data_IF_747858183899
#
_entry.id   IF_747858183899
#
_cell.length_a   1.000
_cell.length_b   1.000
_cell.length_c   1.000
_cell.angle_alpha   90.00
_cell.angle_beta   90.00
_cell.angle_gamma   90.00
#
_symmetry.space_group_name_H-M   'P 1'
#
loop_
_entity.id
_entity.type
_entity.pdbx_description
1 polymer ?
#
# COMPACT_ATOMS: atom_id res chain seq x y z
N UNK A 1 -23.53 -0.61 -26.55
CA UNK A 1 -24.45 0.91 -25.31
C UNK A 1 -23.37 0.26 -24.33
N UNK A 2 -22.51 1.56 -23.87
CA UNK A 2 -21.26 1.81 -22.90
C UNK A 2 -22.32 1.83 -21.89
N UNK A 3 -22.29 0.74 -20.53
CA UNK A 3 -22.45 1.37 -19.11
C UNK A 3 -21.36 2.01 -19.19
N UNK A 4 -20.81 2.94 -19.23
CA UNK A 4 -19.63 3.70 -18.20
C UNK A 4 -20.28 3.95 -16.96
N UNK A 5 -19.92 3.07 -15.96
CA UNK A 5 -20.73 3.33 -14.38
C UNK A 5 -20.13 4.36 -14.14
N UNK A 6 -20.80 5.06 -13.92
CA UNK A 6 -20.25 6.34 -13.51
C UNK A 6 -19.01 6.15 -12.05
N UNK A 7 -17.83 7.04 -11.61
CA UNK A 7 -17.17 6.55 -10.65
C UNK A 7 -18.24 6.89 -9.37
N UNK A 8 -18.30 6.30 -8.45
CA UNK A 8 -18.90 6.67 -7.33
C UNK A 8 -17.86 7.05 -6.26
N UNK A 9 -16.66 6.68 -6.37
CA UNK A 9 -15.58 6.98 -5.80
C UNK A 9 -14.10 7.69 -6.10
N UNK A 10 -13.86 9.23 -5.94
CA UNK A 10 -12.53 9.39 -6.53
C UNK A 10 -11.37 9.23 -5.28
N UNK A 11 -10.40 8.12 -5.86
CA UNK A 11 -9.44 7.73 -4.87
C UNK A 11 -8.47 9.05 -5.29
N UNK A 12 -7.96 9.80 -4.43
CA UNK A 12 -6.81 10.45 -4.60
C UNK A 12 -5.28 9.49 -3.89
N UNK A 13 -4.67 9.51 -4.63
CA UNK A 13 -3.15 8.72 -4.69
C UNK A 13 -2.36 8.84 -5.22
N UNK A 14 -0.64 8.51 -4.98
CA UNK A 14 0.47 8.85 -5.58
C UNK A 14 0.62 8.12 -6.38
N UNK A 15 1.34 9.24 -7.79
CA UNK A 15 1.56 8.25 -9.47
C UNK A 15 3.08 8.34 -9.16
N UNK A 16 3.87 7.49 -9.71
CA UNK A 16 4.78 7.69 -10.63
C UNK A 16 5.13 8.59 -11.28
N UNK A 17 6.24 9.18 -12.41
CA UNK A 17 6.37 9.63 -13.76
C UNK A 17 5.31 8.60 -14.54
N UNK A 18 5.46 7.69 -14.41
CA UNK A 18 4.74 6.48 -15.49
C UNK A 18 3.04 6.71 -15.15
N UNK A 19 2.80 7.20 -13.92
CA UNK A 19 1.26 7.27 -14.07
C UNK A 19 1.08 5.93 -13.18
N UNK A 20 2.17 5.25 -12.49
CA UNK A 20 1.68 3.76 -11.93
C UNK A 20 1.60 4.25 -10.50
N UNK A 21 0.31 3.72 -9.42
CA UNK A 21 0.16 3.74 -8.34
C UNK A 21 1.49 3.53 -7.99
N UNK A 22 2.22 4.04 -6.19
CA UNK A 22 3.07 3.02 -6.12
C UNK A 22 2.76 3.59 -4.07
N UNK A 23 2.35 4.20 -3.97
CA UNK A 23 1.31 4.22 -2.60
C UNK A 23 1.08 2.94 -2.08
N UNK A 24 2.10 2.35 -1.18
CA UNK A 24 1.39 0.50 -0.34
C UNK A 24 0.09 1.16 0.55
N UNK A 25 -0.21 2.32 0.94
CA UNK A 25 -1.62 2.38 1.58
C UNK A 25 -2.82 2.46 0.73
N UNK A 26 -2.31 3.46 -0.30
CA UNK A 26 -3.76 3.48 -1.96
C UNK A 26 -3.81 1.88 -2.42
N UNK A 27 -2.77 1.22 -2.54
CA UNK A 27 -3.08 0.00 -3.09
C UNK A 27 -4.05 -0.53 -2.07
N UNK A 28 -3.88 -0.69 -1.06
CA UNK A 28 -4.79 -1.34 -0.81
C UNK A 28 -6.57 -1.32 -0.80
N UNK A 29 -6.65 0.62 -0.59
CA UNK A 29 -8.00 0.85 -0.75
C UNK A 29 -8.64 0.20 -2.13
N UNK A 30 -7.14 0.63 -3.36
CA UNK A 30 -7.39 0.07 -4.98
C UNK A 30 -7.77 -1.32 -5.15
N UNK A 31 -6.78 -1.72 -4.20
CA UNK A 31 -7.40 -3.31 -4.12
C UNK A 31 -8.96 -4.10 -3.92
N UNK A 32 -9.54 -2.90 -2.62
CA UNK A 32 -10.55 -3.36 -1.86
C UNK A 32 -11.95 -2.61 -3.10
N UNK A 33 -11.57 -1.66 -3.28
CA UNK A 33 -12.76 -0.94 -4.64
C UNK A 33 -12.90 -1.71 -5.45
N UNK A 34 -11.49 -2.72 -6.38
CA UNK A 34 -11.33 -3.33 -7.37
C UNK A 34 -12.30 -4.78 -7.05
N UNK A 35 -11.79 -5.62 -5.99
CA UNK A 35 -12.30 -6.66 -5.25
C UNK A 35 -14.16 -6.32 -5.13
N UNK A 36 -14.70 -5.31 -4.59
CA UNK A 36 -15.89 -4.90 -4.90
C UNK A 36 -16.56 -4.89 -5.95
N UNK A 37 -15.82 -4.54 -6.93
CA UNK A 37 -16.43 -3.75 -7.93
C UNK A 37 -16.98 -2.12 -7.43
N UNK A 38 -16.49 -1.88 -7.02
CA UNK A 38 -17.13 -0.06 -6.82
C UNK A 38 -16.25 0.51 -7.82
N UNK A 39 -17.12 0.97 -8.94
CA UNK A 39 -16.75 2.12 -10.51
C UNK A 39 -16.02 3.21 -9.02
N UNK A 40 -14.96 3.48 -9.27
CA UNK A 40 -14.07 4.74 -9.42
C UNK A 40 -12.99 5.38 -10.03
N UNK A 41 -12.69 6.74 -9.84
CA UNK A 41 -11.46 7.21 -10.46
C UNK A 41 -10.55 7.68 -9.74
N UNK A 42 -9.22 7.34 -10.12
CA UNK A 42 -7.89 8.09 -9.71
C UNK A 42 -7.30 9.58 -9.68
N UNK A 43 -7.27 10.20 -9.13
CA UNK A 43 -6.29 11.06 -9.29
C UNK A 43 -4.96 11.17 -8.33
N UNK A 44 -4.25 11.25 -9.31
CA UNK A 44 -2.79 10.80 -8.54
C UNK A 44 -2.65 12.61 -8.26
N UNK A 45 -2.07 13.03 -7.05
CA UNK A 45 -1.24 13.84 -6.03
C UNK A 45 0.43 13.36 -6.45
N UNK A 46 0.92 14.78 -6.68
CA UNK A 46 2.51 15.08 -5.93
C UNK A 46 2.40 14.79 -4.61
N UNK A 47 3.77 14.84 -4.18
CA UNK A 47 3.73 14.65 -2.58
C UNK A 47 3.80 16.37 -2.03
N UNK A 48 4.36 17.51 -2.40
CA UNK A 48 3.83 18.18 -1.97
C UNK A 48 2.21 19.17 -2.40
N UNK A 49 1.49 18.42 -3.07
CA UNK A 49 0.16 18.52 -3.33
C UNK A 49 -0.81 18.36 -2.45
N UNK A 50 -0.39 17.21 -1.40
CA UNK A 50 -1.14 16.19 -0.51
C UNK A 50 -1.89 17.20 -0.01
N UNK A 51 -1.21 17.85 1.30
CA UNK A 51 -1.56 18.57 1.98
C UNK A 51 -2.69 19.84 1.75
N UNK A 52 -2.03 20.54 0.62
CA UNK A 52 -3.04 21.68 0.00
C UNK A 52 -4.43 21.15 -0.27
N UNK A 53 -4.18 20.38 -0.89
CA UNK A 53 -5.38 19.30 -1.31
C UNK A 53 -6.63 19.17 -0.51
N UNK A 54 -6.26 17.41 0.30
CA UNK A 54 -6.68 17.41 0.98
C UNK A 54 -7.41 18.79 2.63
N UNK A 55 -6.75 19.71 2.35
CA UNK A 55 -6.93 20.76 3.43
C UNK A 55 -8.05 21.70 3.13
N UNK A 56 -8.29 22.07 1.36
CA UNK A 56 -9.14 22.44 0.21
C UNK A 56 -10.52 21.17 0.28
N UNK A 57 -10.64 20.22 1.21
CA UNK A 57 -11.41 19.69 0.90
C UNK A 57 -12.27 19.06 2.39
N UNK A 58 -11.65 20.68 3.59
CA UNK A 58 -11.63 20.49 4.89
C UNK A 58 -11.64 19.56 5.82
N UNK A 59 -10.87 18.13 5.12
CA UNK A 59 -10.41 17.06 5.92
C UNK A 59 -9.22 17.59 7.40
N UNK A 60 -9.16 17.02 8.51
CA UNK A 60 -8.78 17.89 9.32
C UNK A 60 -7.01 16.98 9.43
N UNK A 61 -6.22 17.38 9.86
CA UNK A 61 -4.57 16.78 10.05
C UNK A 61 -4.91 15.23 10.86
N UNK A 62 -4.50 14.49 10.82
CA UNK A 62 -3.83 13.36 11.73
C UNK A 62 -3.64 13.74 13.03
N UNK A 63 -4.25 12.90 13.73
CA UNK A 63 -4.13 13.25 15.10
C UNK A 63 -2.56 12.62 15.80
N UNK A 64 -1.95 11.39 14.91
CA UNK A 64 -1.29 10.66 15.61
C UNK A 64 -0.50 10.21 14.60
N UNK A 65 0.43 10.92 13.25
CA UNK A 65 0.67 10.35 12.00
C UNK A 65 2.16 10.97 11.98
N UNK A 66 3.33 10.46 11.16
CA UNK A 66 4.36 11.01 10.67
C UNK A 66 4.02 12.43 9.74
N UNK A 67 2.76 12.26 9.40
CA UNK A 67 2.67 13.78 8.48
C UNK A 67 1.39 14.14 8.64
N UNK A 68 0.44 15.41 8.51
CA UNK A 68 -0.57 15.80 9.03
C UNK A 68 -1.53 15.24 7.69
N UNK A 69 -1.20 15.33 6.51
CA UNK A 69 -1.85 14.87 5.39
C UNK A 69 -1.36 13.57 4.81
N UNK A 70 -1.88 12.64 4.14
CA UNK A 70 -1.20 11.65 3.14
C UNK A 70 -2.57 10.96 2.22
N UNK A 71 -1.88 10.17 1.69
CA UNK A 71 -2.65 9.29 0.59
C UNK A 71 -2.32 7.93 1.55
N UNK A 72 -3.75 7.08 1.06
CA UNK A 72 -4.66 7.41 0.21
C UNK A 72 -5.79 8.51 1.02
N UNK A 73 -6.79 8.91 0.16
CA UNK A 73 -8.05 9.64 1.11
C UNK A 73 -8.72 9.42 -0.22
N UNK A 74 -10.11 9.66 0.17
CA UNK A 74 -11.44 9.52 -1.39
C UNK A 74 -12.25 10.45 -0.90
N UNK A 75 -13.22 10.73 -1.86
CA UNK A 75 -14.25 11.64 -2.07
C UNK A 75 -14.93 10.79 -2.44
N UNK A 76 -16.18 9.79 -1.65
CA UNK A 76 -17.55 9.27 -1.89
C UNK A 76 -18.73 10.35 -2.51
N UNK A 77 -18.62 10.00 -3.70
CA UNK A 77 -19.81 10.96 -4.16
C UNK A 77 -20.84 11.12 -3.89
N UNK A 78 -21.70 9.87 -4.07
CA UNK A 78 -23.06 9.49 -3.10
C UNK A 78 -23.67 10.44 -1.96
N UNK A 79 -22.84 10.68 -1.03
CA UNK A 79 -22.67 11.03 0.19
C UNK A 79 -21.89 12.18 0.50
N UNK A 80 -21.34 12.84 -0.55
CA UNK A 80 -20.35 13.90 -0.49
C UNK A 80 -19.77 13.59 0.31
N UNK A 81 -18.92 12.38 0.92
CA UNK A 81 -17.67 12.66 1.61
C UNK A 81 -16.13 12.28 2.04
N UNK A 82 -15.59 13.29 2.01
CA UNK A 82 -14.44 12.95 2.08
C UNK A 82 -13.28 12.55 3.03
N UNK A 83 -12.82 11.21 3.19
CA UNK A 83 -11.58 10.88 4.42
C UNK A 83 -10.44 10.82 3.85
N UNK A 84 -9.75 10.84 4.48
CA UNK A 84 -8.14 10.02 4.53
C UNK A 84 -7.79 9.07 5.62
N UNK A 85 -7.04 8.55 5.81
CA UNK A 85 -6.57 6.79 6.22
C UNK A 85 -7.29 6.05 6.06
N UNK A 86 -6.20 4.78 5.85
CA UNK A 86 -6.81 3.18 4.56
C UNK A 86 -7.55 3.01 5.91
N UNK A 87 -7.24 2.64 6.94
CA UNK A 87 -8.17 1.94 8.59
C UNK A 87 -9.61 2.76 7.68
N UNK A 88 -9.68 3.45 8.40
CA UNK A 88 -11.28 4.65 8.63
C UNK A 88 -11.81 4.76 7.17
N UNK A 89 -10.94 4.55 6.07
CA UNK A 89 -11.88 4.58 4.14
C UNK A 89 -11.89 3.07 4.31
N UNK A 90 -11.09 2.00 4.86
CA UNK A 90 -11.80 0.77 4.64
C UNK A 90 -12.95 0.18 5.69
N UNK A 91 -12.82 1.13 6.92
CA UNK A 91 -14.26 0.87 7.53
C UNK A 91 -15.55 1.29 6.79
N UNK A 92 -15.18 2.58 6.30
CA UNK A 92 -16.37 3.32 5.66
C UNK A 92 -16.64 2.97 4.66
N UNK A 93 -15.77 1.70 3.65
CA UNK A 93 -16.15 1.05 2.66
C UNK A 93 -16.64 -0.01 2.79
N UNK A 94 -16.20 -0.48 3.58
CA UNK A 94 -17.14 -2.25 4.34
C UNK A 94 -18.50 -2.00 4.78
N UNK A 95 -18.76 -0.73 5.55
CA UNK A 95 -20.18 -0.42 5.98
C UNK A 95 -21.07 0.25 5.14
N UNK A 96 -20.13 1.06 3.75
CA UNK A 96 -21.61 1.38 2.62
C UNK A 96 -21.56 0.02 1.32
N UNK A 97 -20.57 -0.51 1.20
CA UNK A 97 -20.25 -1.57 0.73
C UNK A 97 -20.45 -3.43 1.07
N UNK A 98 -21.26 -3.77 2.11
CA UNK A 98 -20.85 -4.85 2.16
C UNK A 98 -20.36 -6.38 1.97
N UNK A 99 -20.67 -6.27 0.53
CA UNK A 99 -20.83 -7.21 -0.52
C UNK A 99 -19.74 -7.06 -1.62
N UNK A 100 -19.39 -8.31 -1.75
CA UNK A 100 -18.62 -9.11 -0.86
C UNK A 100 -17.59 -8.53 0.12
N UNK A 101 -17.97 -9.26 1.15
CA UNK A 101 -17.54 -8.69 2.70
C UNK A 101 -15.71 -9.03 2.50
N UNK A 102 -15.07 -8.23 3.03
CA UNK A 102 -13.29 -8.03 3.42
C UNK A 102 -13.08 -7.98 4.76
N UNK A 103 -13.05 -8.84 5.27
CA UNK A 103 -12.51 -9.18 6.96
C UNK A 103 -11.32 -8.00 6.79
N UNK A 104 -11.74 -7.11 8.10
CA UNK A 104 -10.71 -6.21 8.18
C UNK A 104 -9.51 -6.09 9.10
N UNK A 105 -10.01 -7.28 9.63
CA UNK A 105 -8.77 -7.85 10.94
C UNK A 105 -9.22 -9.14 11.21
N UNK A 106 -7.94 -9.98 11.61
CA UNK A 106 -7.81 -11.36 12.58
C UNK A 106 -7.10 -11.67 13.17
N UNK A 107 -6.75 -12.87 13.85
CA UNK A 107 -5.78 -13.18 14.52
C UNK A 107 -4.61 -13.19 14.19
N UNK A 108 -4.81 -13.79 12.96
CA UNK A 108 -3.53 -14.53 12.12
C UNK A 108 -3.04 -13.35 11.18
N UNK A 109 -3.83 -12.28 10.78
CA UNK A 109 -3.92 -10.99 9.93
C UNK A 109 -2.97 -10.15 11.21
N UNK A 110 -3.52 -9.79 12.56
CA UNK A 110 -2.62 -8.65 12.78
C UNK A 110 -0.94 -9.33 13.44
N UNK A 111 -1.10 -10.53 13.67
CA UNK A 111 0.19 -11.51 13.89
C UNK A 111 1.16 -11.33 12.63
N UNK A 112 0.60 -11.46 11.27
CA UNK A 112 1.30 -11.24 10.29
C UNK A 112 1.59 -9.37 9.68
N UNK A 113 0.90 -8.88 9.92
CA UNK A 113 0.90 -7.73 9.87
C UNK A 113 1.77 -6.57 11.09
N UNK A 114 1.88 -7.60 12.16
CA UNK A 114 3.22 -6.81 13.25
C UNK A 114 4.42 -7.57 12.93
N UNK A 115 4.15 -8.85 12.60
CA UNK A 115 6.06 -9.54 12.24
C UNK A 115 6.58 -8.56 10.44
N UNK A 116 5.44 -8.03 9.53
CA UNK A 116 5.75 -7.62 8.72
C UNK A 116 6.62 -6.32 8.93
N UNK A 117 5.64 -5.64 9.69
CA UNK A 117 6.26 -4.26 10.78
C UNK A 117 7.71 -4.52 11.34
N UNK A 118 8.06 -5.07 11.88
CA UNK A 118 9.23 -5.72 12.44
C UNK A 118 10.20 -5.96 11.44
N UNK A 119 10.06 -6.72 10.24
CA UNK A 119 11.22 -7.32 9.48
C UNK A 119 11.39 -6.63 8.09
N UNK A 120 10.24 -6.20 7.60
CA UNK A 120 10.31 -5.67 6.24
C UNK A 120 10.29 -4.08 6.22
N UNK A 121 9.80 -3.57 7.24
CA UNK A 121 9.37 -2.00 7.35
C UNK A 121 11.60 -1.78 7.38
N UNK A 122 11.92 -1.99 8.41
CA UNK A 122 13.33 -1.43 8.34
C UNK A 122 13.65 -1.74 7.00
N UNK A 123 14.18 -2.84 6.70
CA UNK A 123 14.11 -3.41 5.40
C UNK A 123 13.92 -2.31 4.27
N UNK A 124 13.01 -2.06 4.17
CA UNK A 124 12.12 -1.28 2.90
C UNK A 124 12.55 -0.13 3.20
N UNK A 125 12.73 0.21 4.44
CA UNK A 125 13.53 1.55 4.37
C UNK A 125 14.91 2.09 3.88
N UNK A 126 15.43 1.02 3.98
CA UNK A 126 17.01 1.46 3.63
C UNK A 126 16.70 0.75 2.01
N UNK A 127 15.57 0.06 1.69
CA UNK A 127 16.18 -0.43 0.36
C UNK A 127 15.30 0.22 -0.90
N UNK A 128 13.81 0.01 -0.63
CA UNK A 128 12.69 0.91 -1.32
C UNK A 128 12.52 2.05 -0.82
N UNK A 129 12.92 2.63 0.10
CA UNK A 129 12.64 3.88 0.33
C UNK A 129 13.58 5.06 -0.76
N UNK A 130 14.85 4.95 -0.26
CA UNK A 130 15.63 5.75 -1.27
C UNK A 130 15.10 5.61 -2.98
N UNK A 131 15.11 4.64 -3.96
CA UNK A 131 14.71 4.35 -5.08
C UNK A 131 13.06 5.05 -5.07
N UNK A 132 12.48 5.65 -4.09
CA UNK A 132 11.32 6.52 -5.11
C UNK A 132 11.46 7.84 -5.05
N UNK A 133 13.13 8.20 -4.56
CA UNK A 133 13.28 9.13 -5.90
C UNK A 133 13.85 9.59 -7.17
N UNK A 134 13.87 8.68 -7.15
CA UNK A 134 14.08 8.03 -8.72
C UNK A 134 12.64 7.85 -9.66
N UNK A 135 11.81 7.61 -9.07
CA UNK A 135 10.54 7.35 -9.69
C UNK A 135 9.63 8.39 -9.83
N UNK A 136 9.44 9.65 -9.06
CA UNK A 136 8.68 10.93 -9.07
C UNK A 136 9.54 12.28 -10.19
N UNK A 137 8.72 12.76 -9.65
CA UNK A 137 9.06 14.57 -10.51
C UNK A 137 10.10 15.27 -9.65
N UNK A 138 10.43 16.21 -10.27
CA UNK A 138 12.04 17.00 -9.75
C UNK A 138 11.37 17.98 -8.84
N UNK A 139 9.70 18.10 -9.10
CA UNK A 139 9.32 19.02 -7.99
C UNK A 139 9.06 18.32 -6.31
N UNK A 140 8.68 16.83 -6.46
CA UNK A 140 7.70 16.26 -5.85
C UNK A 140 9.64 15.70 -4.93
N UNK A 141 10.52 15.26 -6.06
CA UNK A 141 12.14 14.85 -5.04
C UNK A 141 12.46 16.14 -4.38
N UNK A 142 12.11 17.24 -4.26
CA UNK A 142 12.87 18.19 -3.43
C UNK A 142 12.12 17.96 -2.18
N UNK A 143 10.41 17.56 -2.21
CA UNK A 143 9.77 17.81 -1.34
C UNK A 143 10.02 16.50 -0.33
N UNK A 144 10.27 15.40 -1.17
CA UNK A 144 10.50 14.23 -0.64
C UNK A 144 11.93 13.75 -0.15
N UNK A 145 12.85 14.38 -0.44
CA UNK A 145 14.52 14.49 0.38
C UNK A 145 14.41 15.33 1.77
N UNK A 146 13.37 16.54 1.27
CA UNK A 146 13.50 17.25 2.61
C UNK A 146 12.62 16.47 4.04
N UNK A 147 11.41 16.24 3.36
CA UNK A 147 10.95 15.42 4.69
C UNK A 147 11.48 13.90 4.75
N UNK A 148 12.30 13.42 3.63
CA UNK A 148 12.74 11.93 4.47
C UNK A 148 13.65 12.43 5.31
N UNK A 149 14.77 13.01 5.15
CA UNK A 149 15.84 13.35 5.66
C UNK A 149 15.68 13.91 7.38
N UNK A 150 14.85 15.06 7.21
CA UNK A 150 14.04 15.35 8.48
C UNK A 150 13.42 14.32 9.32
N UNK A 151 12.58 13.07 8.41
CA UNK A 151 11.78 11.67 9.27
C UNK A 151 12.99 10.93 10.01
N UNK A 152 14.20 10.86 9.07
CA UNK A 152 14.95 9.68 9.39
C UNK A 152 16.45 10.00 9.36
N UNK A 153 16.99 11.35 9.80
CA UNK A 153 17.65 11.81 10.67
C UNK A 153 19.26 11.46 9.81
N UNK A 154 18.95 10.93 8.53
CA UNK A 154 20.58 10.68 7.98
C UNK A 154 19.94 11.34 6.35
N UNK A 155 20.77 11.49 5.31
CA UNK A 155 20.77 12.00 3.94
C UNK A 155 20.03 10.83 3.31
N UNK A 156 19.46 10.53 2.31
CA UNK A 156 19.25 9.66 1.49
C UNK A 156 20.07 9.13 0.51
N UNK A 157 21.30 9.42 0.87
CA UNK A 157 23.00 8.72 -0.22
C UNK A 157 23.52 7.55 1.48
N UNK A 158 23.33 8.50 2.41
CA UNK A 158 23.70 7.54 3.62
C UNK A 158 22.58 6.36 3.79
N UNK A 159 21.55 6.40 3.64
CA UNK A 159 20.36 6.03 3.81
C UNK A 159 20.72 4.16 2.71
N UNK A 160 20.73 4.62 1.24
CA UNK A 160 20.90 3.79 0.43
C UNK A 160 22.30 2.85 -0.24
N UNK A 161 22.37 2.11 0.92
CA UNK A 161 23.63 1.30 1.40
C UNK A 161 23.63 0.19 0.82
N UNK A 162 23.85 -0.32 -0.64
CA UNK A 162 23.36 -1.62 -0.75
C UNK A 162 24.26 -3.02 -0.12
N UNK A 163 25.46 -2.50 0.69
CA UNK A 163 26.12 -3.31 1.60
C UNK A 163 25.06 -3.65 2.77
N UNK A 164 24.80 -2.66 3.77
CA UNK A 164 23.67 -2.29 4.57
C UNK A 164 22.22 -3.38 4.07
N UNK A 165 21.79 -3.25 3.09
CA UNK A 165 20.50 -3.09 2.45
C UNK A 165 20.77 -4.93 2.38
N UNK A 166 22.05 -5.77 1.46
CA UNK A 166 21.95 -7.29 1.49
C UNK A 166 22.54 -7.99 3.05
N UNK A 167 23.00 -7.15 3.88
CA UNK A 167 23.24 -7.58 5.44
C UNK A 167 21.28 -7.62 6.03
N UNK A 168 20.98 -6.42 6.00
CA UNK A 168 19.61 -6.76 6.32
C UNK A 168 18.87 -7.94 5.77
N UNK A 169 18.54 -8.04 4.63
CA UNK A 169 18.00 -9.03 3.83
C UNK A 169 18.42 -10.40 3.99
N UNK A 170 19.18 -11.03 4.52
CA UNK A 170 20.39 -12.17 5.01
C UNK A 170 19.75 -12.31 6.42
N UNK A 171 19.85 -10.80 7.23
CA UNK A 171 19.35 -11.35 8.96
C UNK A 171 18.00 -11.45 8.48
N UNK A 172 16.71 -11.18 8.05
CA UNK A 172 15.82 -11.54 7.70
C UNK A 172 15.31 -12.63 7.18
N UNK A 173 16.10 -13.59 6.21
CA UNK A 173 15.82 -14.78 5.71
C UNK A 173 14.94 -15.60 6.65
N UNK A 174 15.31 -16.37 7.81
CA UNK A 174 14.41 -16.79 8.60
C UNK A 174 13.14 -16.34 9.10
N UNK A 175 12.79 -14.56 9.31
CA UNK A 175 11.48 -14.21 9.58
C UNK A 175 10.52 -14.37 8.61
N UNK A 176 11.94 -13.91 7.01
CA UNK A 176 10.72 -13.81 6.25
C UNK A 176 10.23 -15.57 5.64
N UNK A 177 10.59 -16.37 5.78
CA UNK A 177 10.33 -17.81 5.76
C UNK A 177 9.23 -18.00 6.33
N UNK A 178 8.92 -17.75 7.98
CA UNK A 178 8.41 -17.76 9.37
C UNK A 178 6.93 -16.63 8.72
N UNK A 179 6.93 -15.86 7.79
CA UNK A 179 5.85 -14.87 7.60
C UNK A 179 5.19 -15.66 6.25
N UNK A 180 6.16 -15.98 5.52
CA UNK A 180 5.56 -16.83 4.38
C UNK A 180 4.67 -18.05 4.93
N UNK A 181 5.36 -19.17 5.63
CA UNK A 181 4.67 -19.98 6.46
C UNK A 181 3.51 -19.66 6.95
N UNK A 182 3.28 -18.30 7.89
CA UNK A 182 2.06 -17.74 8.48
C UNK A 182 0.79 -17.45 7.63
N UNK A 183 1.17 -17.34 5.72
CA UNK A 183 0.38 -16.53 5.18
C UNK A 183 0.02 -17.80 4.29
N UNK A 184 0.37 -19.42 4.16
CA UNK A 184 0.03 -20.51 4.21
C UNK A 184 -0.74 -21.41 5.10
N UNK A 185 -1.19 -20.81 6.20
CA UNK A 185 -1.65 -21.40 7.29
C UNK A 185 -3.23 -22.45 6.93
N UNK A 186 -3.89 -21.37 5.86
CA UNK A 186 -5.09 -22.26 5.84
C UNK A 186 -5.33 -22.53 4.21
N UNK A 187 -4.02 -23.07 3.77
CA UNK A 187 -3.21 -22.69 2.07
C UNK A 187 -4.49 -23.97 1.44
N UNK A 188 -5.07 -24.73 2.09
CA UNK A 188 -5.64 -26.37 1.62
C UNK A 188 -7.20 -25.55 1.77
N UNK A 189 -8.38 -24.58 2.42
CA UNK A 189 -8.93 -23.85 2.11
C UNK A 189 -8.97 -22.88 1.21
N UNK A 190 -8.24 -22.40 0.90
CA UNK A 190 -7.84 -21.41 -0.36
C UNK A 190 -6.98 -21.02 -0.70
N UNK A 191 -6.80 -19.86 -1.66
CA UNK A 191 -5.51 -19.23 -2.00
C UNK A 191 -5.37 -17.90 -0.99
N UNK A 192 -6.15 -17.68 0.07
CA UNK A 192 -5.77 -16.54 0.82
C UNK A 192 -5.61 -16.66 2.22
N UNK A 193 -5.29 -15.47 2.83
CA UNK A 193 -4.28 -15.94 4.16
C UNK A 193 -5.48 -16.46 5.15
N UNK A 194 -6.76 -15.94 4.61
CA UNK A 194 -7.58 -16.73 5.63
C UNK A 194 -8.59 -17.63 5.29
N UNK A 195 -7.91 -18.14 4.21
CA UNK A 195 -8.21 -19.61 3.28
C UNK A 195 -9.35 -19.24 2.33
N UNK A 196 -10.54 -19.50 1.80
CA UNK A 196 -11.14 -19.41 0.63
C UNK A 196 -12.07 -18.03 0.22
N UNK A 197 -11.57 -16.46 1.32
CA UNK A 197 -12.26 -15.40 1.43
C UNK A 197 -11.07 -14.60 1.35
N UNK A 198 -10.73 -12.82 0.62
CA UNK A 198 -10.14 -12.31 0.48
C UNK A 198 -9.82 -11.58 2.12
N UNK A 199 -9.03 -11.45 2.55
CA UNK A 199 -8.80 -9.89 3.94
C UNK A 199 -8.04 -8.74 3.40
N UNK A 200 -8.12 -7.75 4.26
CA UNK A 200 -7.55 -6.60 4.25
C UNK A 200 -6.13 -7.32 4.66
N UNK A 201 -5.78 -8.61 5.32
CA UNK A 201 -3.68 -8.74 5.25
C UNK A 201 -3.43 -9.16 3.91
N UNK A 202 -4.04 -9.60 3.06
CA UNK A 202 -4.07 -9.65 1.95
C UNK A 202 -3.95 -8.90 0.84
N UNK A 203 -4.87 -8.00 1.40
CA UNK A 203 -4.44 -6.31 0.44
C UNK A 203 -3.14 -5.41 0.94
N UNK A 204 -3.07 -6.14 2.29
CA UNK A 204 -1.90 -5.16 2.77
C UNK A 204 -0.79 -5.81 2.36
N UNK A 205 -0.44 -6.71 2.27
CA UNK A 205 0.89 -7.92 1.37
C UNK A 205 0.97 -6.99 -0.11
N UNK A 206 0.39 -7.27 -0.51
CA UNK A 206 -0.18 -6.84 -1.90
C UNK A 206 0.45 -5.19 -2.41
N UNK A 207 0.23 -4.32 -1.02
CA UNK A 207 0.23 -2.86 -0.88
C UNK A 207 1.76 -2.57 -1.10
N UNK A 208 2.53 -3.72 0.08
CA UNK A 208 3.54 -3.29 0.22
C UNK A 208 4.44 -4.08 -1.04
N UNK A 209 4.39 -5.25 -1.61
CA UNK A 209 4.87 -5.91 -2.99
C UNK A 209 4.53 -4.76 -3.75
N UNK A 210 3.32 -3.82 -4.26
CA UNK A 210 3.46 -3.25 -5.28
C UNK A 210 4.08 -1.80 -4.95
N UNK A 211 4.60 -1.35 -4.05
CA UNK A 211 5.31 -0.65 -3.54
C UNK A 211 7.01 -0.77 -4.01
N UNK A 212 7.11 -2.00 -3.78
CA UNK A 212 8.74 -2.78 -4.30
C UNK A 212 8.90 -2.76 -5.68
N UNK A 213 7.58 -3.46 -6.12
CA UNK A 213 7.62 -3.71 -7.85
C UNK A 213 8.04 -1.98 -8.53
N UNK A 214 7.27 -1.11 -8.31
CA UNK A 214 7.19 0.08 -8.66
C UNK A 214 8.62 0.96 -8.84
N UNK A 215 9.04 0.88 -7.10
CA UNK A 215 10.52 1.82 -6.67
C UNK A 215 11.38 0.87 -6.79
N UNK A 216 11.35 -0.58 -6.72
CA UNK A 216 12.45 -1.10 -6.60
C UNK A 216 12.49 -2.55 -6.75
N UNK A 217 13.26 -2.85 -7.94
CA UNK A 217 12.10 -4.78 -8.54
C UNK A 217 13.44 -5.33 -7.86
N UNK A 218 13.80 -5.36 -7.45
CA UNK A 218 15.21 -6.16 -6.54
C UNK A 218 15.08 -6.94 -5.54
N UNK A 219 14.57 -5.40 -4.51
CA UNK A 219 13.53 -5.85 -3.21
C UNK A 219 12.26 -6.44 -3.47
N UNK A 220 11.60 -6.62 -4.70
CA UNK A 220 10.67 -6.44 -5.23
C UNK A 220 10.39 -8.52 -4.83
N UNK A 221 11.44 -8.71 -6.33
CA UNK A 221 12.09 -10.22 -6.40
C UNK A 221 12.39 -11.31 -5.53
N UNK A 222 12.90 -10.42 -4.70
CA UNK A 222 13.71 -10.78 -3.23
C UNK A 222 12.34 -11.25 -1.98
N UNK A 223 11.57 -10.75 -2.22
CA UNK A 223 10.22 -10.89 -1.51
C UNK A 223 9.24 -11.96 -2.38
N UNK A 224 9.23 -11.86 -3.23
CA UNK A 224 8.37 -13.29 -4.09
C UNK A 224 9.17 -14.08 -3.91
N UNK A 225 10.57 -14.06 -4.02
CA UNK A 225 10.95 -15.79 -3.60
C UNK A 225 10.00 -16.63 -2.63
N UNK A 226 9.69 -16.09 -1.57
CA UNK A 226 8.94 -16.50 -0.57
C UNK A 226 7.58 -17.37 -1.06
N UNK A 227 7.61 -18.54 -0.83
CA UNK A 227 5.72 -19.20 -1.68
C UNK A 227 4.96 -18.80 -1.20
N UNK A 228 4.66 -18.49 0.05
CA UNK A 228 3.51 -17.79 0.67
C UNK A 228 3.19 -16.47 0.47
N UNK A 229 4.03 -15.57 -0.21
CA UNK A 229 3.93 -14.05 -0.37
C UNK A 229 3.29 -14.86 -1.96
N UNK A 230 4.33 -15.17 -2.67
CA UNK A 230 3.84 -15.38 -3.91
C UNK A 230 2.47 -15.96 -4.29
N UNK A 231 2.14 -17.12 -3.48
CA UNK A 231 0.49 -17.37 -3.79
C UNK A 231 -0.36 -16.28 -3.36
N UNK A 232 -0.11 -15.70 -2.09
CA UNK A 232 -0.80 -14.45 -2.19
C UNK A 232 -1.31 -13.64 -3.50
N UNK A 233 -0.17 -12.91 -3.61
CA UNK A 233 0.39 -12.06 -4.98
C UNK A 233 -0.16 -12.65 -6.60
N UNK A 234 0.14 -14.06 -6.76
CA UNK A 234 -0.81 -14.48 -8.01
C UNK A 234 -2.40 -14.63 -7.76
N UNK A 235 -3.00 -15.13 -6.72
CA UNK A 235 -4.07 -14.38 -5.88
C UNK A 235 -4.90 -13.52 -6.15
N UNK A 236 -4.21 -12.46 -5.53
CA UNK A 236 -4.82 -11.09 -5.73
C UNK A 236 -4.33 -10.75 -7.49
N UNK A 237 -4.02 -10.90 -8.54
CA UNK A 237 -4.07 -10.80 -9.90
C UNK A 237 -5.53 -10.30 -10.15
N UNK A 238 -6.06 -10.76 -10.24
CA UNK A 238 -7.63 -10.39 -11.11
C UNK A 238 -8.00 -8.87 -10.35
N UNK A 239 -7.61 -8.59 -9.07
CA UNK A 239 -7.89 -7.35 -8.28
C UNK A 239 -6.81 -6.16 -8.75
N UNK A 240 -5.60 -6.44 -9.24
CA UNK A 240 -4.43 -5.61 -9.41
C UNK A 240 -4.68 -5.10 -11.05
N UNK A 241 -5.47 -5.42 -11.72
CA UNK A 241 -5.65 -4.59 -13.12
C UNK A 241 -6.23 -3.31 -13.08
N UNK A 242 -6.60 -3.34 -12.45
CA UNK A 242 -7.22 -1.17 -12.67
C UNK A 242 -6.03 -1.05 -12.05
N UNK A 243 -5.18 0.18 -12.62
CA UNK A 243 -4.26 0.72 -12.00
C UNK A 243 -4.39 2.47 -12.34
N UNK A 244 -5.44 2.79 -12.92
CA UNK A 244 -5.26 4.62 -13.06
C UNK A 244 -7.32 4.64 -12.23
#
# INVERSE_FOLDING_TARGET
MTDQNEPEIILYDLGSLQNEPFSPLAWRIRLMLNYKGIPYKTVFLEFPDIEPTLKGFGIPPHESSYADYTVPAIHHLPTNTYLMDSPAISEFIESKYPHPAVPLTSELGIKIQEKFRDVINPIFRISVMPSVYHIISPRAQIYFRKSRETLIGVTLEELDDPVKAEEAWKSADGDLSQLSDWTLTHKDEGPFVLGAQVSYTDFWIIGMLEWARVANRAAFDKVMAYPGVKRIHEACQPYMKKRD
#
